data_IF_129319354175
#
_entry.id   IF_129319354175
#
_cell.length_a   1.000
_cell.length_b   1.000
_cell.length_c   1.000
_cell.angle_alpha   90.00
_cell.angle_beta   90.00
_cell.angle_gamma   90.00
#
_symmetry.space_group_name_H-M   'P 1'
#
loop_
_entity.id
_entity.type
_entity.pdbx_description
1 polymer ?
#
# COMPACT_ATOMS: atom_id res chain seq x y z
N UNK A 1 6.90 28.88 -70.76
CA UNK A 1 8.18 29.43 -70.59
C UNK A 1 7.78 30.60 -69.35
N UNK A 2 8.13 30.58 -68.63
CA UNK A 2 8.67 31.36 -67.46
C UNK A 2 9.41 30.48 -66.11
N UNK A 3 10.43 30.30 -66.06
CA UNK A 3 10.59 29.74 -64.84
C UNK A 3 11.36 31.03 -63.39
N UNK A 4 11.26 30.33 -62.17
CA UNK A 4 12.34 30.50 -61.34
C UNK A 4 11.74 29.80 -60.34
N UNK A 5 13.33 29.17 -59.55
CA UNK A 5 13.30 28.22 -58.34
C UNK A 5 13.64 29.12 -57.05
N UNK A 6 14.33 28.58 -55.99
CA UNK A 6 14.24 28.90 -54.77
C UNK A 6 13.68 28.26 -53.24
N UNK A 7 14.19 28.15 -52.26
CA UNK A 7 15.05 28.11 -51.59
C UNK A 7 14.74 26.95 -51.02
N UNK A 8 15.71 25.84 -50.92
CA UNK A 8 16.02 24.66 -49.63
C UNK A 8 16.48 25.80 -48.39
N UNK A 9 15.56 25.13 -47.00
CA UNK A 9 15.83 25.57 -45.70
C UNK A 9 15.66 23.87 -44.98
N UNK A 10 16.58 23.65 -44.69
CA UNK A 10 17.05 22.72 -43.42
C UNK A 10 16.79 23.08 -42.04
N UNK A 11 15.81 22.72 -41.15
CA UNK A 11 16.13 22.95 -40.00
C UNK A 11 16.02 21.88 -39.48
N UNK A 12 17.22 21.25 -38.18
CA UNK A 12 17.42 20.29 -37.18
C UNK A 12 17.27 21.04 -36.08
N UNK A 13 16.32 20.40 -35.46
CA UNK A 13 15.98 20.67 -34.00
C UNK A 13 15.30 19.71 -33.61
N UNK A 14 16.23 18.89 -32.89
CA UNK A 14 16.12 17.47 -31.79
C UNK A 14 15.39 18.49 -30.84
N UNK A 15 14.30 17.66 -30.51
CA UNK A 15 13.61 18.42 -28.54
C UNK A 15 13.10 17.11 -28.57
N UNK A 16 13.94 16.55 -27.48
CA UNK A 16 13.30 15.57 -26.81
C UNK A 16 12.36 15.78 -25.69
N UNK A 17 11.25 15.85 -26.32
CA UNK A 17 10.16 15.64 -24.75
C UNK A 17 9.21 14.48 -24.40
N UNK A 18 9.89 14.98 -22.99
CA UNK A 18 9.38 13.87 -21.96
C UNK A 18 7.66 13.78 -22.26
N UNK A 19 7.89 12.70 -21.97
CA UNK A 19 6.33 11.25 -22.51
C UNK A 19 5.65 11.90 -20.83
N UNK A 20 5.45 12.60 -20.09
CA UNK A 20 4.60 12.63 -19.12
C UNK A 20 3.15 11.70 -19.12
N UNK A 21 3.22 10.61 -18.74
CA UNK A 21 1.94 9.34 -18.61
C UNK A 21 0.96 10.12 -17.88
N UNK A 22 -0.31 10.61 -18.24
CA UNK A 22 -1.40 11.04 -17.57
C UNK A 22 -2.25 9.77 -17.79
N UNK A 23 -3.09 9.06 -16.63
CA UNK A 23 -4.42 8.61 -16.87
C UNK A 23 -5.11 8.76 -17.81
N UNK A 24 -5.24 8.59 -19.19
CA UNK A 24 -6.27 9.63 -20.02
C UNK A 24 -7.75 8.90 -19.79
N UNK A 25 -8.27 9.83 -19.24
CA UNK A 25 -9.97 10.14 -19.17
C UNK A 25 -10.15 9.55 -20.73
N UNK A 26 -10.89 8.50 -20.91
CA UNK A 26 -11.94 8.08 -21.95
C UNK A 26 -12.69 9.00 -22.78
N UNK A 27 -12.64 9.43 -23.80
CA UNK A 27 -13.38 10.71 -24.55
C UNK A 27 -14.90 9.73 -25.13
N UNK A 28 -15.60 10.84 -24.59
CA UNK A 28 -17.32 10.46 -25.60
C UNK A 28 -17.45 9.94 -26.66
N UNK A 29 -16.35 10.23 -27.12
CA UNK A 29 -16.11 9.97 -28.96
C UNK A 29 -15.67 8.41 -28.77
N UNK A 30 -14.86 8.16 -27.87
CA UNK A 30 -14.34 7.31 -27.99
C UNK A 30 -15.01 5.77 -27.06
N UNK A 31 -16.03 6.61 -25.91
CA UNK A 31 -16.84 5.49 -25.52
C UNK A 31 -17.95 5.18 -26.49
N UNK A 32 -18.58 6.13 -27.70
CA UNK A 32 -19.24 5.99 -28.46
C UNK A 32 -19.16 4.94 -29.59
N UNK A 33 -17.50 5.06 -29.99
CA UNK A 33 -16.82 3.72 -30.87
C UNK A 33 -17.22 2.39 -30.54
N UNK A 34 -16.87 2.64 -28.80
CA UNK A 34 -17.03 1.18 -28.55
C UNK A 34 -18.61 0.42 -28.21
N UNK A 35 -19.39 1.49 -28.04
CA UNK A 35 -20.79 0.95 -28.02
C UNK A 35 -21.44 0.50 -29.22
N UNK A 36 -20.40 1.19 -30.33
CA UNK A 36 -21.07 0.78 -31.82
C UNK A 36 -20.48 -0.01 -32.56
N UNK A 37 -19.08 -0.52 -32.27
CA UNK A 37 -18.16 -1.11 -32.93
C UNK A 37 -18.49 -3.31 -32.48
N UNK A 38 -19.04 -4.22 -33.37
CA UNK A 38 -19.04 -5.27 -33.53
C UNK A 38 -18.19 -5.91 -32.98
N UNK A 39 -16.87 -5.07 -32.86
CA UNK A 39 -15.55 -5.81 -32.52
C UNK A 39 -15.85 -5.74 -31.16
N UNK A 40 -15.84 -7.17 -30.02
CA UNK A 40 -15.39 -7.25 -28.47
C UNK A 40 -13.85 -6.53 -28.24
N UNK A 41 -13.30 -5.93 -29.04
CA UNK A 41 -11.88 -5.63 -28.85
C UNK A 41 -12.24 -4.18 -27.42
N UNK A 42 -11.73 -4.99 -26.39
CA UNK A 42 -11.64 -3.99 -25.03
C UNK A 42 -11.08 -2.39 -25.53
N UNK A 43 -11.63 -1.39 -25.10
CA UNK A 43 -10.86 -0.02 -24.81
C UNK A 43 -9.24 -0.73 -24.27
N UNK A 44 -8.66 -0.21 -24.85
CA UNK A 44 -7.04 -0.27 -24.72
C UNK A 44 -6.28 -0.20 -23.21
N UNK A 45 -6.76 -0.57 -22.43
CA UNK A 45 -6.31 -1.01 -20.65
C UNK A 45 -5.04 -1.04 -21.22
N UNK A 46 -3.95 -0.10 -21.12
CA UNK A 46 -2.54 0.09 -21.42
C UNK A 46 -1.70 -0.79 -20.66
N UNK A 47 -2.87 -0.82 -19.39
CA UNK A 47 -2.15 -1.74 -18.38
C UNK A 47 -3.08 -2.13 -17.02
N UNK A 48 -3.79 -3.23 -16.78
CA UNK A 48 -4.23 -3.18 -15.12
C UNK A 48 -3.02 -4.20 -14.89
N UNK A 49 -2.72 -3.52 -13.42
CA UNK A 49 -1.79 -4.41 -12.37
C UNK A 49 -2.74 -5.63 -11.88
N UNK A 50 -2.53 -6.91 -12.02
CA UNK A 50 -3.15 -7.97 -11.94
C UNK A 50 -2.64 -8.06 -10.26
N UNK A 51 -1.81 -8.23 -9.33
CA UNK A 51 -1.20 -7.75 -8.13
C UNK A 51 0.37 -8.39 -8.42
N UNK A 52 1.07 -7.54 -9.10
CA UNK A 52 2.56 -7.43 -8.90
C UNK A 52 2.88 -6.32 -7.89
N UNK A 53 3.93 -6.33 -7.22
CA UNK A 53 4.22 -5.59 -6.80
C UNK A 53 4.97 -4.24 -7.63
N UNK A 54 4.79 -3.32 -7.52
CA UNK A 54 5.53 -1.94 -8.34
C UNK A 54 5.57 -1.39 -7.44
N UNK A 55 6.61 -0.80 -7.27
CA UNK A 55 6.68 0.62 -6.18
C UNK A 55 6.98 1.81 -7.26
N UNK A 56 5.84 3.11 -6.68
CA UNK A 56 5.57 4.46 -7.46
C UNK A 56 6.96 5.36 -6.65
N UNK A 57 7.61 6.05 -7.86
CA UNK A 57 8.96 6.95 -7.64
C UNK A 57 7.97 8.06 -7.10
N UNK A 58 7.01 8.37 -7.88
CA UNK A 58 6.40 9.64 -7.33
C UNK A 58 5.23 9.46 -6.42
N UNK A 59 4.76 10.24 -5.68
CA UNK A 59 3.50 10.10 -4.85
C UNK A 59 1.91 10.90 -5.66
N UNK A 60 1.48 9.91 -6.02
CA UNK A 60 -0.10 10.14 -6.65
C UNK A 60 -0.41 11.83 -6.25
N UNK A 61 -0.85 12.27 -7.41
CA UNK A 61 -1.50 13.48 -6.84
C UNK A 61 -2.77 13.86 -5.85
N UNK A 62 -3.53 12.84 -6.11
CA UNK A 62 -4.97 13.00 -5.27
C UNK A 62 -4.54 12.12 -4.30
N UNK A 63 -4.98 12.22 -3.39
CA UNK A 63 -5.20 11.77 -1.72
C UNK A 63 -6.28 9.99 -2.23
N UNK A 64 -5.28 9.49 -1.44
CA UNK A 64 -5.06 7.76 -2.05
C UNK A 64 -5.54 7.21 -0.14
N UNK A 65 -5.83 6.24 -0.60
CA UNK A 65 -5.91 5.10 0.67
C UNK A 65 -4.66 5.12 1.44
N UNK A 66 -4.92 5.49 2.38
CA UNK A 66 -3.12 5.70 3.64
C UNK A 66 -3.67 4.61 4.53
N UNK A 67 -2.80 3.31 4.86
CA UNK A 67 -3.02 2.92 5.96
C UNK A 67 -1.54 2.60 6.50
N UNK A 68 -2.10 3.42 7.83
CA UNK A 68 -0.85 3.76 8.87
C UNK A 68 -0.45 2.12 9.98
N UNK A 69 0.37 1.52 10.15
CA UNK A 69 0.20 0.37 11.08
C UNK A 69 1.34 1.12 12.09
N UNK A 70 0.98 0.50 13.51
CA UNK A 70 2.13 0.59 14.71
C UNK A 70 2.03 -0.95 15.16
N UNK A 71 3.41 -1.29 15.37
CA UNK A 71 3.18 -2.85 16.30
C UNK A 71 4.79 -2.31 16.82
N UNK A 72 4.25 -2.88 18.14
CA UNK A 72 5.51 -2.81 19.18
C UNK A 72 5.41 -4.10 20.05
N UNK A 73 6.93 -4.75 19.70
CA UNK A 73 7.62 -5.72 20.45
C UNK A 73 8.09 -5.48 21.32
N UNK A 74 7.15 -6.22 22.94
CA UNK A 74 8.01 -6.12 24.32
C UNK A 74 8.87 -7.67 24.25
N UNK A 75 9.26 -7.82 25.37
CA UNK A 75 10.10 -8.68 25.70
C UNK A 75 9.04 -10.27 25.52
N UNK A 76 7.72 -9.66 26.10
CA UNK A 76 7.20 -11.07 25.95
C UNK A 76 6.57 -11.95 24.98
N UNK A 77 6.97 -10.61 23.81
CA UNK A 77 6.76 -10.48 22.46
C UNK A 77 7.32 -11.70 21.69
N UNK A 78 8.77 -11.58 22.29
CA UNK A 78 9.98 -13.12 22.38
C UNK A 78 9.43 -14.03 22.16
N UNK A 79 8.80 -14.44 23.63
CA UNK A 79 8.19 -15.86 23.74
C UNK A 79 6.96 -16.09 22.68
N UNK A 80 6.14 -15.10 22.67
CA UNK A 80 4.65 -15.79 22.64
C UNK A 80 4.63 -15.49 21.20
N UNK A 81 5.19 -14.99 20.39
CA UNK A 81 5.15 -14.07 19.15
C UNK A 81 4.16 -13.00 18.64
N UNK A 82 3.35 -12.50 20.19
CA UNK A 82 2.31 -11.63 19.67
C UNK A 82 2.93 -10.61 20.00
N UNK A 83 2.50 -9.14 19.24
CA UNK A 83 3.12 -8.11 19.06
C UNK A 83 1.54 -7.13 19.50
N UNK A 84 1.80 -6.28 19.91
CA UNK A 84 0.59 -4.47 20.03
C UNK A 84 0.81 -4.46 18.76
N UNK A 85 -0.72 -4.23 18.59
CA UNK A 85 -0.87 -3.32 17.00
C UNK A 85 -1.80 -2.26 16.90
N UNK A 86 -1.51 -1.17 16.20
CA UNK A 86 -2.48 -0.63 16.13
C UNK A 86 -2.58 0.04 14.70
N UNK A 87 -4.04 -0.21 14.18
CA UNK A 87 -4.03 -0.45 12.44
C UNK A 87 -5.02 1.05 12.23
N UNK A 88 -4.71 2.07 11.40
CA UNK A 88 -5.64 2.96 10.74
C UNK A 88 -5.63 3.10 9.63
N UNK A 89 -6.47 3.31 8.99
CA UNK A 89 -7.11 3.12 7.53
C UNK A 89 -7.69 5.28 7.08
N UNK A 90 -7.21 5.24 6.61
CA UNK A 90 -7.32 6.94 5.78
C UNK A 90 -8.03 7.09 4.69
N UNK A 91 -8.43 7.66 4.27
CA UNK A 91 -8.98 8.16 3.15
C UNK A 91 -9.31 6.47 2.11
N UNK A 92 -10.03 6.16 2.79
CA UNK A 92 -11.04 4.64 2.65
C UNK A 92 -11.98 5.45 1.13
N UNK A 93 -12.13 4.69 0.40
CA UNK A 93 -12.97 4.80 -0.35
C UNK A 93 -14.53 4.26 -0.02
N UNK A 94 -15.67 5.39 -0.42
CA UNK A 94 -17.07 5.59 -0.03
C UNK A 94 -17.51 4.08 -0.20
N UNK A 95 -18.00 3.14 0.87
CA UNK A 95 -18.62 2.37 1.10
C UNK A 95 -19.85 2.43 1.82
N UNK A 96 -21.39 2.06 1.20
CA UNK A 96 -22.28 1.26 1.98
C UNK A 96 -22.54 0.37 2.80
N UNK A 97 -21.56 -0.91 3.11
CA UNK A 97 -20.65 -1.12 3.84
C UNK A 97 -20.11 -2.35 3.50
N UNK A 98 -18.88 -2.63 4.57
CA UNK A 98 -17.59 -2.89 4.37
C UNK A 98 -17.13 -3.68 5.72
N UNK A 99 -15.85 -4.34 5.30
CA UNK A 99 -15.18 -4.82 6.49
C UNK A 99 -13.82 -4.73 6.20
N UNK A 100 -13.15 -4.79 8.13
CA UNK A 100 -11.99 -4.78 7.86
C UNK A 100 -12.18 -6.66 8.57
N UNK A 101 -11.05 -7.17 7.80
CA UNK A 101 -10.84 -8.81 8.38
C UNK A 101 -9.41 -9.20 8.57
N UNK A 102 -9.67 -10.00 9.17
CA UNK A 102 -8.16 -10.46 10.05
C UNK A 102 -8.30 -11.85 10.20
N UNK A 103 -7.20 -12.46 10.23
CA UNK A 103 -7.11 -13.87 10.52
C UNK A 103 -7.11 -14.20 11.78
N UNK A 104 -8.83 -15.51 11.68
CA UNK A 104 -8.61 -15.44 13.50
C UNK A 104 -7.72 -15.64 13.99
N UNK A 105 -6.66 -16.76 13.68
CA UNK A 105 -5.71 -17.25 14.64
C UNK A 105 -4.49 -16.66 14.59
N UNK A 106 -4.20 -15.51 14.01
CA UNK A 106 -3.58 -14.49 14.48
C UNK A 106 -3.68 -13.07 14.50
N UNK A 107 -4.80 -12.75 15.14
CA UNK A 107 -5.73 -11.37 15.95
C UNK A 107 -5.89 -12.21 17.21
N UNK A 108 -5.92 -10.80 18.20
CA UNK A 108 -6.75 -11.00 19.15
C UNK A 108 -7.39 -9.64 20.01
N UNK A 109 -7.97 -9.77 20.60
CA UNK A 109 -8.59 -8.44 21.56
C UNK A 109 -8.75 -7.33 20.39
N UNK A 110 -9.44 -7.28 19.50
CA UNK A 110 -9.85 -6.21 18.12
C UNK A 110 -10.54 -5.26 19.13
N UNK A 111 -10.05 -3.84 19.12
CA UNK A 111 -11.19 -3.13 18.97
C UNK A 111 -11.42 -1.77 17.57
N UNK A 112 -12.16 -0.98 18.23
CA UNK A 112 -11.91 0.10 17.47
C UNK A 112 -11.53 0.99 18.22
N UNK A 113 -10.41 1.69 18.18
CA UNK A 113 -9.86 2.96 18.96
C UNK A 113 -10.49 4.26 18.50
N UNK A 114 -10.61 4.62 17.35
CA UNK A 114 -11.15 5.63 16.32
C UNK A 114 -11.79 5.45 15.18
N UNK A 115 -12.76 6.52 15.15
CA UNK A 115 -13.73 6.22 13.71
C UNK A 115 -14.35 7.75 13.40
N UNK A 116 -14.43 8.26 12.17
CA UNK A 116 -14.54 9.42 11.95
C UNK A 116 -15.21 9.26 10.52
N UNK A 117 -16.09 10.03 9.66
CA UNK A 117 -16.95 9.88 8.70
C UNK A 117 -17.54 8.15 8.11
N UNK A 118 -17.64 7.82 9.26
CA UNK A 118 -18.24 6.28 9.58
C UNK A 118 -19.75 6.35 10.30
N UNK A 119 -20.55 5.80 9.74
CA UNK A 119 -21.98 6.12 10.52
C UNK A 119 -21.78 5.00 11.73
N UNK A 120 -21.38 3.56 11.26
CA UNK A 120 -21.54 2.42 12.19
C UNK A 120 -20.11 2.13 12.25
N UNK A 121 -19.16 1.40 13.18
CA UNK A 121 -18.05 0.66 13.09
C UNK A 121 -18.62 -0.32 14.73
N UNK A 122 -18.26 -1.69 14.02
CA UNK A 122 -18.10 -2.34 15.43
C UNK A 122 -17.56 -3.84 15.44
N UNK A 123 -16.77 -4.50 16.39
CA UNK A 123 -16.10 -5.83 16.53
C UNK A 123 -17.23 -6.68 15.91
N UNK A 124 -16.86 -7.76 15.67
CA UNK A 124 -17.39 -9.46 15.27
C UNK A 124 -16.77 -10.09 15.03
N UNK A 125 -16.25 -11.11 15.63
CA UNK A 125 -14.96 -12.15 15.61
C UNK A 125 -14.16 -11.31 15.23
N UNK A 126 -13.34 -11.90 14.02
CA UNK A 126 -12.00 -11.32 13.72
C UNK A 126 -12.20 -10.41 12.72
N UNK A 127 -13.52 -9.53 12.93
CA UNK A 127 -13.90 -8.49 11.33
C UNK A 127 -14.00 -7.10 12.56
N UNK A 128 -13.82 -5.85 11.84
CA UNK A 128 -14.78 -4.84 12.62
C UNK A 128 -15.40 -4.43 11.00
N UNK A 129 -17.14 -4.44 10.80
CA UNK A 129 -17.88 -4.13 10.29
C UNK A 129 -17.79 -2.66 10.46
N UNK A 130 -18.48 -2.01 9.26
CA UNK A 130 -18.69 -0.88 8.70
C UNK A 130 -19.80 -0.63 7.93
N UNK A 131 -20.42 0.32 8.43
CA UNK A 131 -21.78 0.98 8.04
C UNK A 131 -21.35 2.30 7.16
N UNK A 132 -21.98 2.97 5.62
CA UNK A 132 -21.96 4.33 5.17
C UNK A 132 -20.65 4.54 6.12
N UNK A 133 -19.83 4.42 5.52
CA UNK A 133 -18.24 4.87 4.98
C UNK A 133 -18.67 6.29 3.93
N UNK A 134 -17.92 7.49 4.56
CA UNK A 134 -18.03 8.65 3.91
C UNK A 134 -16.77 9.34 2.84
N UNK A 135 -16.51 9.83 2.51
CA UNK A 135 -15.33 10.96 2.06
C UNK A 135 -14.28 11.20 3.41
N UNK A 136 -13.30 10.75 3.04
CA UNK A 136 -12.26 11.44 4.19
C UNK A 136 -12.00 10.33 5.68
N UNK A 137 -12.94 8.99 5.36
CA UNK A 137 -13.41 8.49 6.58
C UNK A 137 -11.85 8.08 6.81
N UNK A 138 -11.92 7.82 8.44
CA UNK A 138 -10.77 7.61 9.14
C UNK A 138 -11.15 6.55 10.33
N UNK A 139 -10.67 5.53 9.97
CA UNK A 139 -10.54 3.82 11.65
C UNK A 139 -9.67 3.73 11.65
N UNK A 140 -9.35 3.56 12.98
CA UNK A 140 -8.23 2.92 13.89
C UNK A 140 -9.03 1.62 14.44
N UNK A 141 -7.89 0.86 14.71
CA UNK A 141 -8.01 -0.65 15.19
C UNK A 141 -7.17 -0.98 15.99
N UNK A 142 -7.07 -1.21 16.89
CA UNK A 142 -6.16 -1.99 17.99
C UNK A 142 -6.63 -2.92 18.23
N UNK A 143 -5.22 -4.03 18.80
CA UNK A 143 -5.11 -5.10 19.14
C UNK A 143 -4.48 -6.24 19.09
N UNK A 144 -3.89 -7.42 19.10
CA UNK A 144 -2.86 -7.94 19.26
C UNK A 144 -2.52 -8.69 18.14
N UNK A 145 -1.33 -8.80 17.41
CA UNK A 145 -1.10 -9.46 16.05
C UNK A 145 -0.22 -10.81 15.98
N UNK A 146 -0.37 -11.86 15.93
CA UNK A 146 0.54 -12.81 16.07
C UNK A 146 1.53 -12.79 14.61
N UNK A 147 2.33 -11.70 14.94
CA UNK A 147 3.20 -11.60 13.80
C UNK A 147 4.87 -11.67 13.86
N UNK A 148 5.18 -11.79 14.80
CA UNK A 148 6.82 -12.49 15.38
C UNK A 148 7.21 -13.92 15.62
N UNK A 149 7.59 -14.27 14.69
CA UNK A 149 8.19 -15.77 14.69
C UNK A 149 9.56 -15.86 14.83
N UNK A 150 10.23 -16.92 15.69
CA UNK A 150 11.28 -17.08 15.78
C UNK A 150 11.89 -18.35 14.63
N UNK A 151 13.11 -17.91 14.02
CA UNK A 151 13.80 -18.76 13.18
C UNK A 151 14.32 -19.74 13.59
N UNK A 152 14.98 -20.82 13.01
CA UNK A 152 15.91 -22.05 13.61
C UNK A 152 17.19 -21.51 13.95
N UNK A 153 17.38 -20.56 13.33
CA UNK A 153 18.53 -19.53 13.63
C UNK A 153 18.76 -18.96 15.37
N UNK A 154 17.42 -18.62 15.81
CA UNK A 154 17.20 -17.99 16.64
C UNK A 154 16.88 -16.94 17.04
N UNK A 155 17.30 -16.05 15.27
CA UNK A 155 16.76 -15.00 14.77
C UNK A 155 14.86 -15.05 14.75
N UNK A 156 14.88 -13.70 14.92
CA UNK A 156 13.01 -13.03 14.82
C UNK A 156 12.99 -13.03 13.40
N UNK A 157 11.86 -12.89 12.98
CA UNK A 157 11.12 -12.13 11.47
C UNK A 157 10.34 -11.52 12.11
N UNK A 158 9.55 -10.86 11.91
CA UNK A 158 8.42 -9.87 11.94
C UNK A 158 7.72 -9.73 10.51
N UNK A 159 6.26 -10.29 10.26
CA UNK A 159 5.82 -10.32 9.13
C UNK A 159 4.64 -8.86 9.32
N UNK A 160 4.85 -8.22 8.44
CA UNK A 160 3.00 -7.05 8.39
C UNK A 160 2.92 -7.33 6.45
N UNK A 161 1.48 -7.44 6.30
CA UNK A 161 0.78 -7.74 5.17
C UNK A 161 -0.03 -8.51 4.98
N UNK A 162 -0.37 -9.34 3.75
CA UNK A 162 -0.29 -8.31 3.06
C UNK A 162 -1.19 -7.14 3.24
N UNK A 163 -0.57 -6.05 2.53
CA UNK A 163 -1.46 -4.55 1.94
C UNK A 163 -1.37 -4.54 0.45
N UNK A 164 -2.83 -4.63 0.16
CA UNK A 164 -3.48 -4.35 -1.11
C UNK A 164 -4.32 -3.71 -1.01
N UNK A 165 -4.75 -2.87 -2.14
CA UNK A 165 -6.02 -2.32 -2.48
C UNK A 165 -6.50 -2.68 -3.57
N UNK A 166 -7.46 -3.24 -3.78
CA UNK A 166 -8.42 -4.25 -4.76
C UNK A 166 -9.73 -3.89 -5.56
N UNK A 167 -9.96 -4.00 -6.84
CA UNK A 167 -11.16 -3.77 -6.70
C UNK A 167 -11.12 -4.59 -8.30
N UNK A 168 -11.99 -5.47 -8.30
CA UNK A 168 -12.16 -6.61 -9.08
C UNK A 168 -11.04 -7.41 -9.24
N UNK A 169 -10.38 -6.87 -10.70
CA UNK A 169 -9.16 -7.72 -11.21
C UNK A 169 -7.83 -6.64 -10.93
N UNK A 170 -8.13 -5.16 -10.87
CA UNK A 170 -7.21 -4.40 -10.57
C UNK A 170 -6.48 -3.84 -8.95
N UNK A 171 -5.58 -3.45 -9.16
CA UNK A 171 -4.24 -3.40 -8.37
C UNK A 171 -4.21 -1.75 -8.51
N UNK A 172 -4.53 -1.01 -6.99
CA UNK A 172 -4.76 0.33 -7.15
C UNK A 172 -3.47 1.24 -6.16
N UNK A 173 -2.71 2.41 -6.12
CA UNK A 173 -2.02 2.61 -5.77
C UNK A 173 -2.65 3.07 -4.32
N UNK A 174 -1.66 2.72 -3.44
CA UNK A 174 -2.06 2.56 -2.04
C UNK A 174 -0.67 3.42 -1.47
N UNK A 175 -0.96 4.15 -0.42
CA UNK A 175 0.35 4.10 0.64
C UNK A 175 -0.01 3.78 1.94
N UNK A 176 1.57 3.46 2.60
CA UNK A 176 1.89 2.46 3.47
C UNK A 176 2.54 2.97 4.44
N UNK A 177 2.57 3.27 5.83
CA UNK A 177 3.13 3.59 6.64
C UNK A 177 3.15 2.47 7.80
N UNK A 178 4.81 1.95 8.31
CA UNK A 178 4.86 0.78 9.41
C UNK A 178 5.55 1.36 10.38
N UNK A 179 5.31 1.72 10.90
CA UNK A 179 6.07 1.93 12.82
C UNK A 179 6.37 0.60 13.14
N UNK A 180 7.49 0.19 13.81
CA UNK A 180 8.03 -0.76 15.17
C UNK A 180 8.74 -0.53 16.09
N UNK A 181 8.28 -0.80 17.02
CA UNK A 181 8.57 -0.03 18.21
C UNK A 181 9.67 -1.56 19.14
N UNK A 182 10.79 -1.44 19.42
CA UNK A 182 11.42 -2.65 20.00
C UNK A 182 12.13 -2.52 20.73
N UNK A 183 11.74 -1.25 21.93
CA UNK A 183 12.64 -0.61 22.77
C UNK A 183 12.69 -1.79 24.06
N UNK A 184 13.95 -2.15 24.54
CA UNK A 184 14.00 -2.13 25.78
C UNK A 184 14.33 -4.07 25.16
N UNK A 185 13.93 -4.40 23.97
CA UNK A 185 14.09 -5.79 23.74
C UNK A 185 15.25 -6.80 23.44
N UNK A 186 16.54 -5.96 23.35
CA UNK A 186 17.37 -6.39 23.08
C UNK A 186 17.56 -6.54 21.34
N UNK A 187 16.68 -6.52 20.67
CA UNK A 187 16.21 -6.60 19.54
C UNK A 187 17.11 -5.98 18.19
N UNK A 188 17.96 -6.13 17.44
CA UNK A 188 18.59 -5.65 16.67
C UNK A 188 18.17 -5.86 15.45
N UNK A 189 18.07 -4.72 14.24
CA UNK A 189 17.29 -4.84 13.05
C UNK A 189 18.66 -5.45 12.19
N UNK A 190 18.54 -6.90 11.35
CA UNK A 190 19.32 -6.71 10.48
C UNK A 190 19.23 -6.66 9.00
N UNK A 191 17.65 -6.82 8.46
CA UNK A 191 17.10 -6.52 7.50
C UNK A 191 16.11 -6.38 7.42
N UNK A 192 15.46 -5.80 5.91
CA UNK A 192 14.10 -5.93 5.63
C UNK A 192 13.99 -6.52 4.20
N UNK A 193 12.81 -7.36 3.80
CA UNK A 193 12.23 -7.71 2.68
C UNK A 193 10.89 -6.75 2.40
N UNK A 194 10.78 -6.41 1.25
CA UNK A 194 11.30 -5.92 0.43
C UNK A 194 12.46 -4.90 0.57
N UNK A 195 13.63 -4.97 -0.73
CA UNK A 195 14.88 -4.11 -0.43
C UNK A 195 14.74 -2.88 -0.55
N UNK A 196 15.15 -1.94 0.27
CA UNK A 196 14.89 -0.77 -0.03
C UNK A 196 15.49 0.20 -1.91
N UNK A 197 14.11 0.59 -1.91
CA UNK A 197 14.13 1.34 -3.60
C UNK A 197 13.41 2.75 -3.39
N UNK A 198 13.45 3.04 -4.17
CA UNK A 198 12.48 4.16 -5.14
C UNK A 198 10.84 3.96 -4.82
N UNK A 199 10.49 4.96 -3.89
CA UNK A 199 8.53 4.49 -3.34
C UNK A 199 8.83 3.12 -2.01
N UNK A 200 10.26 2.69 -1.77
CA UNK A 200 10.05 1.95 -0.63
C UNK A 200 11.19 2.45 0.19
N UNK A 201 10.94 3.48 1.43
CA UNK A 201 12.00 3.91 2.32
C UNK A 201 11.87 3.35 3.99
N UNK A 202 13.15 3.25 4.52
CA UNK A 202 13.12 2.55 5.65
C UNK A 202 14.10 3.95 6.39
N UNK A 203 13.28 4.21 7.66
CA UNK A 203 14.53 4.54 8.69
C UNK A 203 14.62 4.09 9.55
N UNK A 204 15.17 3.89 10.51
CA UNK A 204 15.52 3.32 11.63
C UNK A 204 16.77 3.99 13.00
N UNK A 205 16.66 3.24 13.89
CA UNK A 205 17.61 3.48 14.83
C UNK A 205 17.30 1.97 15.98
N UNK A 206 18.37 2.12 16.80
CA UNK A 206 18.36 1.41 18.26
C UNK A 206 17.12 0.98 18.27
N UNK A 207 16.07 1.75 18.91
CA UNK A 207 14.61 0.63 19.33
C UNK A 207 13.56 1.17 18.33
N UNK A 208 13.32 1.75 17.51
CA UNK A 208 12.32 1.84 16.64
C UNK A 208 12.94 2.04 14.92
N UNK A 209 11.88 1.36 13.74
CA UNK A 209 12.16 1.97 12.30
C UNK A 209 10.54 1.88 11.94
N UNK A 210 10.71 2.93 11.18
CA UNK A 210 9.84 3.27 10.37
C UNK A 210 10.27 3.20 8.57
N UNK A 211 9.22 2.55 8.03
CA UNK A 211 8.76 1.74 6.64
C UNK A 211 7.80 3.26 6.33
N UNK A 212 7.96 3.76 5.04
CA UNK A 212 7.30 4.85 3.97
C UNK A 212 6.79 3.75 2.60
N UNK A 213 6.04 3.62 2.06
CA UNK A 213 5.72 2.81 0.75
C UNK A 213 4.95 3.11 0.17
N UNK A 214 4.89 3.68 -1.09
CA UNK A 214 3.88 3.73 -2.19
C UNK A 214 3.76 3.00 -3.20
N UNK A 215 2.97 2.38 -3.83
CA UNK A 215 2.86 1.26 -4.27
C UNK A 215 1.73 0.34 -4.93
N UNK A 216 1.37 -0.41 -5.70
CA UNK A 216 0.53 -1.09 -6.49
C UNK A 216 1.05 -2.53 -6.26
N UNK A 217 -0.12 -3.10 -6.41
CA UNK A 217 -0.23 -4.69 -5.98
C UNK A 217 -0.35 -4.82 -4.87
N UNK A 218 0.60 -6.15 -3.90
CA UNK A 218 1.07 -6.76 -3.18
C UNK A 218 1.76 -6.35 -2.25
N UNK A 219 1.56 -5.99 -1.09
CA UNK A 219 3.17 -5.51 -0.10
C UNK A 219 3.31 -6.38 1.07
N UNK A 220 4.11 -7.39 1.43
CA UNK A 220 4.25 -8.04 2.49
C UNK A 220 5.70 -7.84 3.05
N UNK A 221 6.03 -7.33 4.02
CA UNK A 221 7.21 -7.32 4.12
C UNK A 221 7.46 -7.91 5.58
N UNK A 222 8.64 -8.49 5.14
CA UNK A 222 9.55 -9.08 6.79
C UNK A 222 10.90 -8.66 7.24
N UNK A 223 10.92 -8.39 8.35
CA UNK A 223 11.87 -7.49 9.00
C UNK A 223 12.55 -8.69 9.91
N UNK A 224 13.73 -8.37 10.19
CA UNK A 224 14.29 -9.82 10.36
C UNK A 224 15.71 -9.06 11.61
N UNK A 225 15.04 -9.87 12.85
CA UNK A 225 16.11 -8.86 13.81
C UNK A 225 17.42 -10.42 14.46
N UNK A 226 18.26 -9.50 15.13
CA UNK A 226 18.92 -10.77 16.07
C UNK A 226 18.57 -10.13 17.78
N UNK A 227 18.63 -11.33 18.56
CA UNK A 227 19.05 -10.80 19.58
C UNK A 227 20.51 -10.56 20.12
N UNK A 228 20.85 -9.38 20.68
CA UNK A 228 22.15 -9.08 21.62
C UNK A 228 22.56 -9.68 22.60
N UNK A 229 23.39 -10.52 22.04
CA UNK A 229 23.80 -11.20 23.87
C UNK A 229 24.36 -10.02 24.42
N UNK A 230 23.95 -9.91 25.67
CA UNK A 230 24.19 -9.18 26.64
C UNK A 230 25.92 -9.79 27.52
#
# INVERSE_FOLDING_TARGET
MFQKSVILLVLIGFISLFNISTANEVSPEELERWFNDDSMEPPNYTYVNEGELVFLKDKPQKSIHHHSNLMVIEENSLEDGWVKMRQCHQNMDVFSRVQIVFKADRVRDIKVSYSKNIDRAWVEGPTIQLINVKQGARICVEGFSKALLVNDDGSYTLHSGPFMRRFLDGYYPMHVSLDVVYHGTGLKMMGISPSIQDGFSLNSNKEQLDVDAWFEGKLRTKIRFSVESL
#
